data_IF_821819808738
#
_entry.id   IF_821819808738
#
_cell.length_a   1.000
_cell.length_b   1.000
_cell.length_c   1.000
_cell.angle_alpha   90.00
_cell.angle_beta   90.00
_cell.angle_gamma   90.00
#
_symmetry.space_group_name_H-M   'P 1'
#
loop_
_entity.id
_entity.type
_entity.pdbx_description
1 polymer ?
#
# COMPACT_ATOMS: atom_id res chain seq x y z
N UNK A 1 -11.92 -15.01 17.14
CA UNK A 1 -11.00 -15.18 15.93
C UNK A 1 -9.56 -14.55 16.00
N UNK A 2 -8.61 -15.17 16.54
CA UNK A 2 -7.55 -14.54 16.54
C UNK A 2 -6.60 -14.49 14.91
N UNK A 3 -6.80 -12.68 15.28
CA UNK A 3 -6.08 -12.00 14.00
C UNK A 3 -4.76 -12.40 14.34
N UNK A 4 -3.88 -13.37 13.47
CA UNK A 4 -2.74 -13.54 14.04
C UNK A 4 -1.81 -12.08 13.27
N UNK A 5 -0.91 -11.87 14.13
CA UNK A 5 -0.17 -10.41 13.64
C UNK A 5 0.43 -10.73 12.24
N UNK A 6 -0.29 -10.21 11.07
CA UNK A 6 0.35 -10.34 9.60
C UNK A 6 1.63 -9.14 9.80
N UNK A 7 2.38 -9.80 9.50
CA UNK A 7 3.37 -8.35 9.27
C UNK A 7 3.75 -8.07 7.47
N UNK A 8 3.56 -6.90 7.34
CA UNK A 8 3.48 -6.71 5.94
C UNK A 8 4.91 -5.67 5.81
N UNK A 9 5.55 -6.03 5.01
CA UNK A 9 6.96 -5.47 4.41
C UNK A 9 6.18 -4.94 2.63
N UNK A 10 6.95 -3.24 2.46
CA UNK A 10 6.32 -2.61 1.56
C UNK A 10 7.54 -1.75 0.52
N UNK A 11 7.37 -2.24 -0.55
CA UNK A 11 8.68 -1.21 -1.32
C UNK A 11 7.92 -0.41 -1.72
N UNK A 12 8.07 0.74 -2.03
CA UNK A 12 7.77 1.89 -2.51
C UNK A 12 8.79 2.72 -3.92
N UNK A 13 8.48 3.06 -4.98
CA UNK A 13 9.02 3.83 -5.59
C UNK A 13 9.64 5.07 -4.91
N UNK A 14 10.34 6.31 -5.38
CA UNK A 14 10.99 7.42 -5.29
C UNK A 14 10.17 8.77 -4.92
N UNK A 15 8.42 8.17 -5.32
CA UNK A 15 7.46 9.47 -5.65
C UNK A 15 6.44 8.51 -3.97
N UNK A 16 6.78 7.57 -3.64
CA UNK A 16 6.35 6.64 -2.63
C UNK A 16 5.05 5.39 -2.97
N UNK A 17 4.97 5.63 -4.58
CA UNK A 17 4.11 4.59 -4.75
C UNK A 17 4.46 3.06 -4.14
N UNK A 18 3.48 2.30 -3.52
CA UNK A 18 3.82 0.70 -3.82
C UNK A 18 4.06 0.33 -4.86
N UNK A 19 5.04 -0.90 -4.92
CA UNK A 19 5.13 -1.45 -6.18
C UNK A 19 4.96 -2.92 -5.92
N UNK A 20 5.52 -3.51 -4.40
CA UNK A 20 5.19 -4.36 -3.52
C UNK A 20 4.80 -4.54 -2.54
N UNK A 21 3.85 -5.62 -2.04
CA UNK A 21 3.39 -5.73 -0.78
C UNK A 21 3.97 -7.24 -0.41
N UNK A 22 4.25 -7.69 0.66
CA UNK A 22 4.96 -9.36 0.93
C UNK A 22 4.13 -9.24 2.77
N UNK A 23 3.04 -10.15 2.30
CA UNK A 23 2.51 -10.64 3.82
C UNK A 23 4.05 -11.81 4.22
N UNK A 24 4.41 -11.51 5.81
CA UNK A 24 5.17 -12.26 5.86
C UNK A 24 4.57 -12.82 7.42
N UNK A 25 4.26 -14.06 7.00
CA UNK A 25 3.79 -15.21 7.84
C UNK A 25 4.56 -16.27 8.37
N UNK A 26 3.96 -17.41 9.47
CA UNK A 26 4.73 -18.60 10.04
C UNK A 26 4.54 -19.44 9.04
N UNK A 27 3.47 -19.35 8.22
CA UNK A 27 3.53 -20.36 7.17
C UNK A 27 4.59 -20.37 5.53
N UNK A 28 5.34 -21.16 5.27
CA UNK A 28 6.10 -21.20 4.17
C UNK A 28 5.98 -20.29 2.98
N UNK A 29 4.82 -20.08 2.46
CA UNK A 29 3.96 -19.48 1.52
C UNK A 29 3.90 -18.10 1.75
N UNK A 30 4.96 -17.05 1.48
CA UNK A 30 5.01 -15.48 1.42
C UNK A 30 4.24 -15.57 0.21
N UNK A 31 3.07 -14.49 0.67
CA UNK A 31 1.74 -14.14 -0.36
C UNK A 31 2.72 -12.63 -0.74
N UNK A 32 2.52 -12.99 -2.01
CA UNK A 32 3.42 -11.34 -2.72
C UNK A 32 2.21 -10.30 -3.39
N UNK A 33 2.24 -9.76 -3.28
CA UNK A 33 1.19 -8.79 -4.64
C UNK A 33 1.76 -7.60 -5.02
N UNK A 34 1.88 -7.35 -6.34
CA UNK A 34 2.73 -6.47 -7.38
C UNK A 34 1.31 -5.62 -7.84
N UNK A 35 2.28 -4.35 -7.76
CA UNK A 35 1.77 -3.32 -7.72
C UNK A 35 1.73 -2.32 -9.19
N UNK A 36 1.10 -2.01 -10.19
CA UNK A 36 1.63 -1.55 -10.90
C UNK A 36 0.75 0.15 -11.44
N UNK A 37 1.51 1.45 -11.61
CA UNK A 37 0.98 2.19 -12.28
C UNK A 37 1.65 2.76 -13.91
N UNK A 38 0.50 3.17 -14.46
CA UNK A 38 0.85 4.19 -15.74
C UNK A 38 2.03 5.34 -14.89
N UNK A 39 1.96 6.24 -16.01
CA UNK A 39 2.96 7.71 -16.11
C UNK A 39 2.01 8.30 -15.05
N UNK A 40 0.48 8.51 -15.69
CA UNK A 40 -0.43 9.21 -14.65
C UNK A 40 -1.64 8.68 -13.79
N UNK A 41 -0.91 7.06 -13.23
CA UNK A 41 -1.03 6.32 -11.80
C UNK A 41 -2.60 5.84 -11.74
N UNK A 42 -2.60 5.34 -13.27
CA UNK A 42 -3.57 4.63 -13.24
C UNK A 42 -3.22 2.50 -13.22
N UNK A 43 -4.01 2.14 -12.06
CA UNK A 43 -3.94 0.79 -11.50
C UNK A 43 -3.82 0.07 -12.85
N UNK A 44 -2.76 -0.25 -13.40
CA UNK A 44 -3.01 -1.57 -14.70
C UNK A 44 -3.01 -2.99 -13.66
N UNK A 45 -2.92 -3.06 -12.89
CA UNK A 45 -3.11 -3.97 -12.05
C UNK A 45 -4.18 -4.86 -11.18
N UNK A 46 -5.14 -3.58 -11.02
CA UNK A 46 -6.30 -3.21 -10.25
C UNK A 46 -6.19 -4.24 -9.02
N UNK A 47 -5.05 -3.36 -8.07
CA UNK A 47 -4.74 -4.21 -6.88
C UNK A 47 -4.57 -3.39 -5.77
N UNK A 48 -5.06 -1.72 -6.41
CA UNK A 48 -5.25 -0.68 -5.12
C UNK A 48 -6.65 -0.86 -4.53
N UNK A 49 -6.36 -0.51 -3.34
CA UNK A 49 -7.74 -0.81 -2.30
C UNK A 49 -7.89 -1.96 -1.61
N UNK A 50 -7.19 -3.25 -2.21
CA UNK A 50 -7.59 -4.67 -1.68
C UNK A 50 -6.89 -4.81 -0.17
N UNK A 51 -5.90 -4.58 -0.06
CA UNK A 51 -5.11 -4.67 1.21
C UNK A 51 -4.50 -3.16 1.68
N UNK A 52 -3.79 -2.82 0.53
CA UNK A 52 -3.07 -1.67 0.44
C UNK A 52 -4.09 -0.45 -0.24
N UNK A 53 -4.43 0.45 0.46
CA UNK A 53 -5.05 1.74 0.32
C UNK A 53 -4.33 3.22 -0.31
N UNK A 54 -3.59 2.94 -0.45
CA UNK A 54 -2.59 3.50 -0.79
C UNK A 54 -1.92 3.66 -2.27
N UNK A 55 -1.90 4.28 -3.22
CA UNK A 55 -1.26 3.73 -4.64
C UNK A 55 -0.37 5.21 -5.11
N UNK A 56 -0.29 5.31 -6.67
CA UNK A 56 0.40 6.17 -7.07
C UNK A 56 0.21 7.27 -5.95
N UNK A 57 1.77 7.73 -5.91
CA UNK A 57 2.31 8.86 -5.05
C UNK A 57 2.14 8.87 -3.82
N UNK A 58 1.28 7.67 -3.45
CA UNK A 58 0.70 7.85 -1.77
C UNK A 58 -0.43 8.42 -1.89
N UNK A 59 -1.37 8.65 -2.96
CA UNK A 59 -2.72 8.79 -3.08
C UNK A 59 -3.77 7.85 -3.18
N UNK A 60 -5.02 7.62 -2.63
CA UNK A 60 -5.93 7.04 -1.87
C UNK A 60 -7.08 7.31 -2.77
N UNK A 61 -7.12 6.05 -4.17
CA UNK A 61 -8.37 6.46 -4.82
C UNK A 61 -10.05 6.22 -4.39
N UNK A 62 -10.56 7.24 -4.28
CA UNK A 62 -12.01 7.64 -4.03
C UNK A 62 -12.88 6.99 -5.30
N UNK A 63 -13.17 5.70 -4.91
CA UNK A 63 -14.15 5.10 -5.61
C UNK A 63 -15.56 5.83 -6.10
N UNK A 64 -16.29 6.64 -5.04
CA UNK A 64 -17.17 7.18 -5.01
C UNK A 64 -17.10 8.81 -6.32
N UNK A 65 -15.82 9.46 -5.96
CA UNK A 65 -15.78 10.76 -6.59
C UNK A 65 -14.86 10.13 -7.92
N UNK A 66 -14.64 9.20 -8.19
CA UNK A 66 -13.45 8.58 -9.51
C UNK A 66 -12.64 9.68 -9.21
N UNK A 67 -11.96 9.94 -7.84
CA UNK A 67 -10.78 11.09 -7.94
C UNK A 67 -9.73 10.31 -7.20
N UNK A 68 -8.27 11.22 -6.85
CA UNK A 68 -7.48 10.52 -5.95
C UNK A 68 -7.34 11.64 -4.78
N UNK A 69 -7.16 11.51 -3.52
CA UNK A 69 -7.06 12.08 -2.80
C UNK A 69 -5.64 11.92 -1.98
N UNK A 70 -5.00 13.04 -1.54
CA UNK A 70 -3.57 12.95 -1.06
C UNK A 70 -3.99 13.55 0.79
N UNK A 71 -4.17 12.26 1.80
CA UNK A 71 -4.39 13.07 3.49
C UNK A 71 -2.87 13.39 3.50
N UNK A 72 -2.82 14.67 3.92
CA UNK A 72 -1.93 14.91 4.93
C UNK A 72 -1.50 13.88 6.19
N UNK A 73 -0.93 12.98 5.90
CA UNK A 73 0.16 12.14 7.13
C UNK A 73 1.00 12.88 8.30
N UNK A 74 0.66 12.94 9.20
CA UNK A 74 1.74 12.99 10.12
C UNK A 74 2.70 12.45 10.62
N UNK A 75 4.12 12.53 10.43
CA UNK A 75 4.96 11.19 10.57
C UNK A 75 5.18 11.78 12.09
N UNK A 76 4.91 10.60 12.99
CA UNK A 76 5.20 10.37 14.16
C UNK A 76 6.53 9.69 14.24
N UNK A 77 7.50 10.29 14.05
CA UNK A 77 9.03 9.39 14.11
C UNK A 77 8.77 8.82 15.80
N UNK A 78 8.50 7.95 16.26
CA UNK A 78 8.52 7.26 17.60
C UNK A 78 8.93 8.47 18.92
N UNK A 79 8.53 8.39 19.66
CA UNK A 79 9.10 9.25 21.04
C UNK A 79 9.71 7.91 21.58
N UNK A 80 11.15 7.72 21.87
CA UNK A 80 11.42 7.41 22.54
C UNK A 80 11.78 7.86 23.83
N UNK A 81 10.77 7.01 24.55
CA UNK A 81 10.68 6.65 26.14
C UNK A 81 11.47 6.62 26.78
#
# INVERSE_FOLDING_TARGET
MEEKDKTYTYLQDELGSPIRLLELGETEETRQMVYGYDEFGVDTYKMQGRIQPFGYTGYRHDEVANTYFAQAREYMQGIVV
#
